data_IF_438469995827
#
_entry.id   IF_438469995827
#
_cell.length_a   1.000
_cell.length_b   1.000
_cell.length_c   1.000
_cell.angle_alpha   90.00
_cell.angle_beta   90.00
_cell.angle_gamma   90.00
#
_symmetry.space_group_name_H-M   'P 1'
#
loop_
_entity.id
_entity.type
_entity.pdbx_description
1 polymer ?
#
# COMPACT_ATOMS: atom_id res chain seq x y z
N UNK A 1 18.99 -4.51 -7.53
CA UNK A 1 20.67 -4.10 -7.38
C UNK A 1 21.39 -4.09 -9.07
N UNK A 2 21.23 -4.76 -10.16
CA UNK A 2 21.69 -4.59 -11.16
C UNK A 2 20.97 -3.36 -12.09
N UNK A 3 19.87 -2.75 -11.94
CA UNK A 3 19.38 -1.88 -12.39
C UNK A 3 19.72 -0.47 -11.87
N UNK A 4 19.91 -0.57 -10.29
CA UNK A 4 20.01 0.65 -9.89
C UNK A 4 21.67 1.51 -9.67
N UNK A 5 22.44 0.16 -9.71
CA UNK A 5 23.95 0.37 -10.21
C UNK A 5 24.47 0.97 -11.66
N UNK A 6 23.09 0.64 -12.64
CA UNK A 6 23.38 1.78 -14.24
C UNK A 6 22.73 2.58 -13.89
N UNK A 7 22.16 3.44 -13.17
CA UNK A 7 21.59 4.33 -13.18
C UNK A 7 21.58 5.54 -12.43
N UNK A 8 21.82 7.04 -12.76
CA UNK A 8 22.82 7.70 -11.73
C UNK A 8 20.95 8.43 -10.88
N UNK A 9 20.11 8.06 -12.02
CA UNK A 9 18.30 8.65 -11.09
C UNK A 9 17.37 7.25 -11.11
N UNK A 10 17.30 6.83 -10.25
CA UNK A 10 16.02 5.80 -10.15
C UNK A 10 14.95 6.17 -10.48
N UNK A 11 13.81 5.25 -11.40
CA UNK A 11 12.84 5.63 -11.74
C UNK A 11 12.21 4.39 -12.43
N UNK A 12 10.76 4.62 -11.52
CA UNK A 12 9.91 2.85 -11.44
C UNK A 12 9.11 2.89 -12.90
N UNK A 13 9.18 3.63 -14.09
CA UNK A 13 8.63 3.21 -15.12
C UNK A 13 9.81 2.12 -15.75
N UNK A 14 10.88 3.03 -15.72
CA UNK A 14 11.98 2.35 -16.42
C UNK A 14 12.18 1.11 -15.40
N UNK A 15 12.40 1.07 -14.85
CA UNK A 15 12.82 -0.90 -13.83
C UNK A 15 11.23 -1.65 -14.36
N UNK A 16 10.54 -1.33 -14.12
CA UNK A 16 9.63 -2.21 -14.39
C UNK A 16 9.00 -2.53 -16.27
N UNK A 17 9.22 -1.40 -16.68
CA UNK A 17 9.80 -1.80 -18.65
C UNK A 17 10.38 -2.83 -18.78
N UNK A 18 11.94 -2.82 -18.19
CA UNK A 18 13.17 -3.54 -18.07
C UNK A 18 12.27 -5.36 -17.43
N UNK A 19 11.94 -5.40 -16.31
CA UNK A 19 11.71 -6.14 -15.73
C UNK A 19 10.70 -7.26 -16.58
N UNK A 20 9.37 -6.32 -17.33
CA UNK A 20 8.47 -6.70 -18.15
C UNK A 20 9.00 -7.61 -19.05
N UNK A 21 9.96 -6.77 -19.65
CA UNK A 21 10.81 -7.67 -21.18
C UNK A 21 11.58 -9.01 -20.64
N UNK A 22 12.31 -8.48 -19.47
CA UNK A 22 13.51 -9.43 -19.28
C UNK A 22 13.10 -11.10 -18.77
N UNK A 23 11.36 -10.53 -17.99
CA UNK A 23 10.65 -11.86 -17.56
C UNK A 23 9.19 -12.37 -18.08
N UNK A 24 9.34 -11.69 -19.52
CA UNK A 24 8.54 -12.03 -20.83
C UNK A 24 6.89 -12.25 -19.90
N UNK A 25 6.96 -10.80 -18.87
CA UNK A 25 5.28 -10.57 -18.64
C UNK A 25 4.42 -9.69 -18.94
N UNK A 26 3.35 -9.92 -19.77
CA UNK A 26 2.45 -9.03 -20.08
C UNK A 26 2.95 -8.65 -21.23
N UNK A 27 3.67 -9.54 -22.19
CA UNK A 27 4.23 -9.09 -23.73
C UNK A 27 3.58 -10.29 -24.21
N UNK A 28 4.10 -9.77 -25.36
CA UNK A 28 3.36 -10.46 -26.79
C UNK A 28 4.44 -10.03 -27.82
N UNK A 29 5.08 -11.02 -28.75
CA UNK A 29 5.89 -10.13 -30.23
C UNK A 29 6.98 -9.25 -29.80
N UNK A 30 7.53 -9.14 -28.63
CA UNK A 30 8.45 -8.15 -27.89
C UNK A 30 7.47 -6.64 -27.63
N UNK A 31 5.96 -6.77 -27.58
CA UNK A 31 5.84 -5.48 -27.45
C UNK A 31 4.42 -5.72 -26.17
N UNK A 32 4.23 -4.73 -25.27
CA UNK A 32 3.45 -4.73 -24.25
C UNK A 32 1.39 -5.48 -24.75
N UNK A 33 1.38 -6.15 -23.61
CA UNK A 33 -0.24 -6.17 -24.17
C UNK A 33 -0.94 -4.93 -23.86
N UNK A 34 -1.91 -5.12 -24.84
CA UNK A 34 -2.56 -3.45 -24.78
C UNK A 34 -2.15 -2.56 -25.46
N UNK A 35 -0.35 -2.39 -26.08
CA UNK A 35 -0.08 -1.31 -26.81
C UNK A 35 0.53 -0.53 -25.64
N UNK A 36 0.49 -0.61 -24.55
CA UNK A 36 0.88 -0.08 -23.59
C UNK A 36 1.88 -0.15 -22.18
N UNK A 37 2.40 0.09 -22.20
CA UNK A 37 3.64 0.27 -20.76
C UNK A 37 2.79 0.48 -20.07
N UNK A 38 1.71 0.81 -19.48
CA UNK A 38 1.11 1.08 -17.98
C UNK A 38 -0.53 1.77 -18.37
N UNK A 39 -1.09 1.06 -17.66
CA UNK A 39 -2.95 1.94 -17.99
C UNK A 39 -3.29 2.95 -16.52
N UNK A 40 -2.27 3.44 -15.81
CA UNK A 40 -1.94 4.19 -14.36
C UNK A 40 -3.64 5.06 -14.60
N UNK A 41 -3.35 5.68 -15.99
CA UNK A 41 -4.47 7.00 -16.08
C UNK A 41 -6.02 6.49 -15.98
N UNK A 42 -5.85 5.15 -16.78
CA UNK A 42 -7.62 4.85 -16.24
C UNK A 42 -7.23 4.31 -15.17
N UNK A 43 -6.95 4.07 -13.91
CA UNK A 43 -7.06 3.76 -12.44
C UNK A 43 -7.55 5.04 -11.44
N UNK A 44 -7.90 6.20 -12.26
CA UNK A 44 -8.46 6.93 -11.25
C UNK A 44 -10.01 7.13 -11.14
N UNK A 45 -11.08 6.11 -11.13
CA UNK A 45 -12.46 6.67 -11.37
C UNK A 45 -12.68 6.78 -10.11
N UNK A 46 -13.67 7.69 -9.36
CA UNK A 46 -14.37 7.67 -8.46
C UNK A 46 -15.34 6.51 -8.31
N UNK A 47 -15.72 6.05 -6.97
CA UNK A 47 -16.34 4.54 -6.79
C UNK A 47 -17.74 4.97 -7.12
N UNK A 48 -19.06 4.82 -7.46
CA UNK A 48 -20.22 4.94 -7.44
C UNK A 48 -20.79 4.23 -6.16
N UNK A 49 -21.67 4.85 -5.57
CA UNK A 49 -22.26 4.93 -4.25
C UNK A 49 -23.36 3.15 -4.28
N UNK A 50 -23.32 2.83 -5.79
CA UNK A 50 -24.24 1.71 -5.88
C UNK A 50 -23.32 -0.04 -5.58
N UNK A 51 -21.96 0.46 -6.04
CA UNK A 51 -20.79 -0.48 -5.77
C UNK A 51 -20.76 -1.26 -4.50
N UNK A 52 -21.23 -2.61 -4.30
CA UNK A 52 -21.08 -3.05 -2.73
C UNK A 52 -19.62 -2.97 -2.69
N UNK A 53 -18.89 -2.91 -0.95
CA UNK A 53 -17.63 -3.60 -0.91
C UNK A 53 -17.49 -4.52 -0.87
N UNK A 54 -16.16 -5.03 -1.59
CA UNK A 54 -15.87 -6.61 -1.19
C UNK A 54 -15.91 -6.96 0.28
N UNK A 55 -16.46 -8.13 0.91
CA UNK A 55 -16.27 -8.43 2.62
C UNK A 55 -14.28 -8.75 2.29
N UNK A 56 -14.28 -8.74 3.54
CA UNK A 56 -12.73 -9.64 4.10
C UNK A 56 -12.90 -10.92 4.19
N UNK A 57 -12.17 -11.68 4.03
CA UNK A 57 -12.23 -12.97 4.06
C UNK A 57 -12.35 -13.24 5.87
N UNK A 58 -12.80 -14.32 5.90
CA UNK A 58 -12.64 -15.06 6.97
C UNK A 58 -12.24 -16.17 7.50
N UNK A 59 -11.05 -16.51 8.53
CA UNK A 59 -10.05 -18.02 8.34
C UNK A 59 -10.89 -18.31 9.88
N UNK A 60 -10.43 -19.32 9.67
CA UNK A 60 -10.70 -20.30 11.56
C UNK A 60 -9.69 -19.77 11.99
N UNK A 61 -10.34 -19.39 13.53
CA UNK A 61 -9.66 -19.26 14.24
C UNK A 61 -9.50 -20.65 15.23
N UNK A 62 -7.97 -20.12 15.73
CA UNK A 62 -7.42 -21.45 15.71
C UNK A 62 -6.82 -21.13 17.68
N UNK A 63 -6.53 -22.35 17.93
CA UNK A 63 -5.83 -22.32 19.66
C UNK A 63 -5.18 -21.07 19.92
N UNK A 64 -3.84 -21.43 19.07
CA UNK A 64 -2.77 -20.61 19.11
C UNK A 64 -2.85 -18.94 18.86
N UNK A 65 -3.93 -18.95 17.81
CA UNK A 65 -4.29 -17.48 17.45
C UNK A 65 -5.21 -16.71 18.92
N UNK A 66 -5.56 -17.19 19.35
CA UNK A 66 -6.62 -17.33 20.78
C UNK A 66 -5.84 -16.97 21.98
N UNK A 67 -4.87 -17.74 22.24
CA UNK A 67 -4.02 -17.54 23.22
C UNK A 67 -2.82 -16.62 23.11
N UNK A 68 -2.45 -15.99 21.75
CA UNK A 68 -1.29 -15.05 21.26
C UNK A 68 -2.29 -13.59 21.32
N UNK A 69 -4.18 -13.35 20.84
CA UNK A 69 -4.31 -12.44 21.08
C UNK A 69 -4.78 -12.12 22.30
N UNK A 70 -4.47 -13.01 23.81
CA UNK A 70 -4.65 -12.96 24.72
C UNK A 70 -3.43 -12.06 25.53
N UNK A 71 -2.59 -13.18 25.01
CA UNK A 71 -1.02 -12.34 25.43
C UNK A 71 -0.57 -10.86 25.12
N UNK A 72 -1.33 -10.56 24.01
CA UNK A 72 -1.08 -9.04 23.07
C UNK A 72 -1.90 -8.26 24.14
N UNK A 73 -3.35 -8.54 24.29
CA UNK A 73 -4.38 -7.56 25.27
C UNK A 73 -4.16 -7.64 26.93
N UNK A 74 -3.24 -8.63 27.06
CA UNK A 74 -2.67 -8.56 28.32
C UNK A 74 -1.57 -7.64 28.76
N UNK A 75 -0.22 -8.01 27.85
CA UNK A 75 0.94 -7.24 27.82
C UNK A 75 1.12 -5.98 27.24
N UNK A 76 0.39 -5.57 26.09
CA UNK A 76 0.26 -4.17 25.51
C UNK A 76 -1.09 -3.26 25.31
N UNK A 77 -1.78 -3.67 26.34
CA UNK A 77 -3.02 -3.13 26.70
C UNK A 77 -2.82 -1.46 26.62
N UNK A 78 -2.14 -0.71 26.94
CA UNK A 78 -1.58 0.88 26.99
C UNK A 78 -1.39 1.26 24.92
N UNK A 79 -1.43 0.13 24.79
CA UNK A 79 -0.92 0.48 23.24
C UNK A 79 -2.12 0.95 22.16
N UNK A 80 -2.09 1.48 21.17
CA UNK A 80 -3.23 1.81 20.34
C UNK A 80 -3.69 0.56 19.79
N UNK A 81 -4.95 0.41 19.52
CA UNK A 81 -5.41 -0.79 18.91
C UNK A 81 -5.80 -1.75 19.99
N UNK A 82 -6.16 -2.85 19.41
CA UNK A 82 -6.82 -4.08 19.99
C UNK A 82 -7.07 -5.27 19.08
N UNK A 83 -7.25 -6.51 19.06
CA UNK A 83 -7.07 -7.31 18.93
C UNK A 83 -9.02 -8.12 18.66
N UNK A 84 -9.64 -7.78 18.61
CA UNK A 84 -11.32 -7.65 18.36
C UNK A 84 -11.10 -7.78 17.01
N UNK A 85 -10.91 -7.13 16.36
CA UNK A 85 -11.24 -6.93 14.89
C UNK A 85 -9.80 -7.62 14.18
N UNK A 86 -9.38 -8.51 14.54
CA UNK A 86 -7.88 -8.98 14.22
C UNK A 86 -9.04 -9.87 12.87
N UNK A 87 -8.30 -9.85 11.23
CA UNK A 87 -8.93 -10.10 10.13
C UNK A 87 -8.11 -10.96 9.40
N UNK A 88 -6.59 -10.85 9.67
CA UNK A 88 -5.83 -11.80 9.09
C UNK A 88 -5.93 -13.58 9.36
N UNK A 89 -5.56 -14.11 8.43
CA UNK A 89 -4.92 -15.58 8.69
C UNK A 89 -3.49 -15.71 8.94
N UNK A 90 -3.54 -16.90 9.42
CA UNK A 90 -2.07 -17.04 10.16
C UNK A 90 -1.54 -18.20 9.22
N UNK A 91 -2.09 -18.77 8.07
CA UNK A 91 -1.47 -20.11 7.57
C UNK A 91 -0.91 -19.33 6.07
N UNK A 92 -0.09 -20.03 5.69
CA UNK A 92 -0.31 -20.12 3.91
C UNK A 92 -1.22 -20.53 3.35
N UNK A 93 -1.73 -21.30 3.94
CA UNK A 93 -3.30 -21.79 3.15
C UNK A 93 -4.75 -21.04 3.52
N UNK A 94 -4.03 -20.14 4.11
CA UNK A 94 -4.93 -18.89 4.54
C UNK A 94 -4.59 -17.61 3.79
N UNK A 95 -3.23 -17.18 3.26
CA UNK A 95 -3.24 -16.74 2.60
C UNK A 95 -3.52 -16.87 1.14
N UNK A 96 -2.94 -17.68 0.88
CA UNK A 96 -3.55 -18.45 -0.53
C UNK A 96 -4.76 -18.38 -0.74
N UNK A 97 -5.96 -18.31 0.34
CA UNK A 97 -7.34 -18.54 0.15
C UNK A 97 -7.74 -17.00 0.12
N UNK A 98 -6.99 -15.83 0.69
CA UNK A 98 -6.76 -14.40 0.67
C UNK A 98 -6.84 -14.10 -1.03
N UNK A 99 -5.43 -14.51 -1.92
CA UNK A 99 -5.18 -14.51 -3.06
C UNK A 99 -6.49 -14.78 -3.63
N UNK A 100 -7.05 -16.14 -3.32
CA UNK A 100 -8.50 -16.78 -4.59
C UNK A 100 -9.03 -15.70 -4.05
N UNK A 101 -9.82 -15.15 -3.19
CA UNK A 101 -10.91 -14.16 -2.59
C UNK A 101 -10.70 -12.86 -3.59
N UNK A 102 -9.34 -12.40 -3.56
CA UNK A 102 -9.40 -10.87 -4.47
C UNK A 102 -9.37 -11.25 -5.76
N UNK A 103 -8.41 -12.40 -6.41
CA UNK A 103 -9.12 -12.51 -7.43
C UNK A 103 -10.16 -12.79 -7.75
N UNK A 104 -10.94 -13.90 -7.82
CA UNK A 104 -12.22 -14.04 -7.62
C UNK A 104 -13.54 -12.52 -7.28
N UNK A 105 -13.53 -11.33 -6.16
CA UNK A 105 -14.06 -10.72 -6.03
C UNK A 105 -13.84 -9.20 -6.04
N UNK A 106 -12.20 -8.89 -6.33
CA UNK A 106 -11.30 -7.56 -5.97
C UNK A 106 -10.99 -7.06 -7.47
N UNK A 107 -10.45 -8.21 -8.16
CA UNK A 107 -9.15 -8.06 -9.04
C UNK A 107 -10.19 -7.45 -10.36
N UNK A 108 -11.29 -7.38 -10.92
CA UNK A 108 -11.95 -6.84 -11.87
C UNK A 108 -11.78 -4.91 -11.50
N UNK A 109 -12.44 -5.42 -10.21
CA UNK A 109 -12.78 -3.73 -10.08
C UNK A 109 -10.94 -3.06 -9.60
N UNK A 110 -9.88 -3.77 -9.35
CA UNK A 110 -8.93 -3.30 -8.73
C UNK A 110 -8.48 -1.72 -9.53
N UNK A 111 -8.16 -2.11 -10.97
CA UNK A 111 -7.67 -0.71 -11.71
C UNK A 111 -8.81 0.22 -11.59
N UNK A 112 -10.05 0.46 -12.19
CA UNK A 112 -10.47 1.74 -11.94
C UNK A 112 -10.62 2.06 -10.95
N UNK A 113 -10.75 1.43 -9.58
CA UNK A 113 -11.10 2.00 -8.30
C UNK A 113 -9.63 2.02 -7.46
N UNK A 114 -8.22 1.75 -8.02
CA UNK A 114 -7.52 2.27 -7.13
C UNK A 114 -6.84 3.07 -6.49
N UNK A 115 -7.40 4.68 -6.87
CA UNK A 115 -7.06 5.91 -6.39
C UNK A 115 -8.32 5.95 -5.75
N UNK A 116 -9.38 5.27 -5.56
CA UNK A 116 -10.81 6.02 -5.03
C UNK A 116 -10.91 5.37 -3.39
N UNK A 117 -11.41 6.64 -2.52
CA UNK A 117 -11.45 6.28 -1.18
C UNK A 117 -12.84 6.45 -1.07
N UNK A 118 -13.30 5.34 -0.13
CA UNK A 118 -15.02 5.26 0.51
C UNK A 118 -14.89 5.60 2.10
N UNK A 119 -15.73 6.48 2.54
CA UNK A 119 -15.78 6.45 4.47
C UNK A 119 -15.71 5.84 4.67
N UNK A 120 -15.04 5.05 5.91
CA UNK A 120 -15.07 3.64 7.09
C UNK A 120 -14.96 2.36 5.87
N UNK A 121 -14.30 2.13 5.01
CA UNK A 121 -13.57 1.21 4.24
C UNK A 121 -11.87 1.65 3.59
N UNK A 122 -11.31 0.88 4.65
CA UNK A 122 -10.05 0.75 4.10
C UNK A 122 -9.12 0.17 3.66
N UNK A 123 -10.06 -1.15 2.74
CA UNK A 123 -9.63 -1.91 2.18
C UNK A 123 -10.18 -1.80 0.73
N UNK A 124 -11.31 -1.44 0.29
CA UNK A 124 -11.98 -1.54 -1.18
C UNK A 124 -11.58 -2.75 -2.01
N UNK A 125 -11.41 -2.41 -2.94
CA UNK A 125 -10.57 -3.23 -3.64
C UNK A 125 -9.47 -4.12 -3.94
N UNK A 126 -8.45 -3.58 -2.71
CA UNK A 126 -7.18 -3.37 -2.83
C UNK A 126 -6.72 -4.95 -2.30
N UNK A 127 -6.07 -5.36 -2.45
CA UNK A 127 -5.45 -7.28 -2.47
C UNK A 127 -5.41 -7.37 -0.96
N UNK A 128 -4.89 -6.46 -0.15
CA UNK A 128 -4.31 -6.85 1.22
C UNK A 128 -3.61 -7.94 1.91
N UNK A 129 -2.91 -8.52 0.21
CA UNK A 129 -1.57 -9.29 0.85
C UNK A 129 -0.42 -9.09 1.35
N UNK A 130 -0.57 -7.47 1.89
CA UNK A 130 1.34 -6.94 2.12
C UNK A 130 1.88 -7.85 3.50
N UNK A 131 0.70 -8.12 4.55
CA UNK A 131 0.79 -8.50 5.48
C UNK A 131 1.77 -10.49 4.94
N UNK A 132 1.02 -11.03 4.44
CA UNK A 132 1.64 -12.69 4.04
C UNK A 132 2.66 -12.48 3.30
N UNK A 133 2.87 -11.32 2.35
CA UNK A 133 4.51 -10.91 1.28
C UNK A 133 5.31 -10.45 2.25
N UNK A 134 5.11 -10.02 3.22
CA UNK A 134 6.43 -9.58 4.21
C UNK A 134 6.65 -10.35 4.69
N UNK A 135 5.60 -11.48 5.42
CA UNK A 135 6.37 -12.35 6.48
C UNK A 135 6.66 -13.83 5.30
N UNK A 136 6.31 -13.43 4.51
CA UNK A 136 6.90 -14.67 3.50
C UNK A 136 5.82 -15.92 3.33
N UNK A 137 4.83 -16.05 3.47
CA UNK A 137 3.87 -16.49 3.29
C UNK A 137 3.40 -17.12 1.71
N UNK A 138 3.08 -16.15 1.42
CA UNK A 138 3.56 -16.37 -0.12
C UNK A 138 4.18 -15.26 -0.95
N UNK A 139 4.81 -15.74 -1.67
CA UNK A 139 5.88 -14.96 -2.90
C UNK A 139 5.04 -13.96 -3.71
N UNK A 140 5.23 -12.89 -4.06
CA UNK A 140 5.66 -12.33 -5.33
C UNK A 140 5.37 -12.73 -6.83
N UNK A 141 5.86 -14.00 -7.07
CA UNK A 141 5.58 -15.12 -7.92
C UNK A 141 4.81 -15.82 -7.91
N UNK A 142 4.48 -16.27 -6.57
CA UNK A 142 2.88 -16.97 -6.60
C UNK A 142 2.37 -16.36 -6.62
N UNK A 143 1.76 -15.00 -6.62
CA UNK A 143 0.98 -14.19 -6.69
C UNK A 143 0.69 -13.72 -8.49
N UNK A 144 2.02 -13.25 -9.11
CA UNK A 144 1.68 -12.97 -10.26
C UNK A 144 1.74 -14.47 -11.13
N UNK A 145 1.62 -15.35 -10.80
CA UNK A 145 1.56 -16.64 -11.85
C UNK A 145 -0.20 -17.20 -11.27
N UNK A 146 -0.19 -16.86 -10.30
CA UNK A 146 -1.80 -17.19 -10.00
C UNK A 146 -3.07 -16.28 -10.98
N UNK A 147 -1.89 -15.14 -10.65
CA UNK A 147 -3.45 -13.84 -11.49
C UNK A 147 -3.17 -14.23 -13.24
N UNK A 148 -1.95 -14.47 -14.04
CA UNK A 148 -1.78 -14.62 -15.34
C UNK A 148 -2.57 -16.06 -15.28
N UNK A 149 -2.54 -17.16 -14.59
CA UNK A 149 -3.29 -17.99 -14.96
C UNK A 149 -4.64 -18.02 -14.88
N UNK A 150 -5.31 -17.01 -14.19
CA UNK A 150 -6.41 -16.86 -13.92
C UNK A 150 -6.93 -16.35 -15.35
N UNK A 151 -6.25 -14.98 -15.66
CA UNK A 151 -6.52 -14.58 -16.93
C UNK A 151 -6.54 -15.23 -17.88
N UNK A 152 -5.86 -16.29 -18.38
CA UNK A 152 -5.56 -17.23 -19.35
C UNK A 152 -7.58 -18.15 -19.56
N UNK A 153 -8.23 -17.85 -18.48
CA UNK A 153 -9.28 -19.15 -17.75
C UNK A 153 -10.20 -17.73 -17.81
N UNK A 154 -10.15 -16.87 -17.34
CA UNK A 154 -10.98 -15.48 -17.69
C UNK A 154 -10.23 -14.21 -17.63
N UNK A 155 -10.72 -13.20 -18.61
CA UNK A 155 -10.23 -12.35 -18.73
C UNK A 155 -10.17 -11.01 -17.90
N UNK A 156 -9.33 -10.94 -17.19
CA UNK A 156 -8.97 -9.59 -16.17
C UNK A 156 -9.20 -8.11 -17.07
N UNK A 157 -9.60 -7.18 -16.53
CA UNK A 157 -9.92 -5.86 -17.26
C UNK A 157 -8.35 -5.53 -17.47
N UNK A 158 -7.78 -5.03 -18.37
CA UNK A 158 -6.21 -4.57 -18.61
C UNK A 158 -5.53 -3.79 -17.65
N UNK A 159 -6.63 -2.85 -17.55
CA UNK A 159 -6.60 -2.04 -16.63
C UNK A 159 -5.83 -2.66 -15.02
N UNK A 160 -6.72 -3.28 -14.52
CA UNK A 160 -6.70 -4.32 -13.40
C UNK A 160 -5.42 -5.03 -13.33
N UNK A 161 -5.20 -5.69 -14.36
CA UNK A 161 -4.15 -6.81 -14.41
C UNK A 161 -2.99 -6.05 -14.49
N UNK A 162 -2.31 -4.98 -15.31
CA UNK A 162 -1.40 -4.74 -15.62
C UNK A 162 -0.96 -3.41 -14.47
N UNK A 163 -1.88 -2.81 -14.18
CA UNK A 163 -2.02 -2.30 -12.35
C UNK A 163 -1.51 -3.38 -11.50
N UNK A 164 -2.28 -4.47 -10.96
CA UNK A 164 -1.95 -5.18 -9.92
C UNK A 164 -0.47 -5.60 -10.06
N UNK A 165 -0.08 -6.19 -11.21
CA UNK A 165 1.14 -6.79 -11.74
C UNK A 165 2.44 -5.48 -11.34
N UNK A 166 2.18 -4.20 -12.15
CA UNK A 166 2.84 -2.97 -11.56
C UNK A 166 3.29 -3.03 -10.20
N UNK A 167 1.78 -2.89 -9.23
CA UNK A 167 2.45 -2.89 -7.90
C UNK A 167 3.00 -4.11 -7.50
N UNK A 168 3.31 -4.94 -7.50
CA UNK A 168 4.32 -6.38 -7.28
C UNK A 168 5.38 -5.92 -7.84
N UNK A 169 5.68 -5.71 -9.65
CA UNK A 169 6.95 -6.16 -9.78
C UNK A 169 7.38 -4.94 -10.40
N UNK A 170 6.76 -3.82 -9.84
CA UNK A 170 7.69 -2.46 -9.92
C UNK A 170 7.43 -2.16 -8.61
N UNK A 171 6.68 -1.43 -8.60
CA UNK A 171 7.05 -0.47 -7.21
C UNK A 171 7.16 -1.76 -6.00
N UNK A 172 6.82 -2.76 -5.45
CA UNK A 172 7.37 -3.59 -4.02
C UNK A 172 9.18 -3.74 -4.42
N UNK A 173 9.27 -4.22 -5.55
CA UNK A 173 10.84 -4.66 -5.78
C UNK A 173 11.51 -2.98 -5.97
N UNK A 174 11.09 -2.50 -6.73
CA UNK A 174 11.63 -1.15 -6.81
C UNK A 174 11.93 -0.78 -5.62
N UNK A 175 10.93 -0.36 -4.23
CA UNK A 175 10.60 0.04 -3.37
C UNK A 175 12.16 -0.93 -2.52
N UNK A 176 12.32 -1.74 -2.07
CA UNK A 176 13.00 -2.59 -2.16
C UNK A 176 14.59 -2.63 -2.38
N UNK A 177 14.60 -2.51 -3.75
CA UNK A 177 16.22 -1.95 -4.68
C UNK A 177 16.54 -0.80 -3.95
N UNK A 178 15.73 0.22 -3.59
CA UNK A 178 15.63 1.96 -3.14
C UNK A 178 16.51 1.77 -1.63
N UNK A 179 15.50 0.69 -0.73
CA UNK A 179 15.95 0.44 0.50
C UNK A 179 17.31 0.59 0.38
N UNK A 180 17.79 -1.16 0.12
CA UNK A 180 19.22 -1.37 0.15
C UNK A 180 20.30 -0.13 -0.42
N UNK A 181 20.10 0.55 -1.62
CA UNK A 181 20.93 1.04 -2.19
C UNK A 181 21.08 2.76 -1.60
N UNK A 182 19.88 3.50 -1.01
CA UNK A 182 19.70 4.71 -0.25
C UNK A 182 19.13 4.77 1.11
N UNK A 183 19.27 3.83 1.93
CA UNK A 183 18.61 3.99 2.97
C UNK A 183 18.93 4.72 4.07
N UNK A 184 20.55 4.99 4.20
CA UNK A 184 21.46 5.87 4.27
C UNK A 184 20.68 7.95 4.10
N UNK A 185 20.65 7.89 3.67
CA UNK A 185 20.70 8.92 3.02
C UNK A 185 18.95 9.63 2.95
N UNK A 186 17.99 7.95 2.95
CA UNK A 186 16.75 8.30 3.34
C UNK A 186 16.54 8.83 4.48
N UNK A 187 17.07 8.30 5.77
CA UNK A 187 16.71 8.11 6.99
C UNK A 187 17.56 9.61 7.18
N UNK A 188 18.04 10.41 6.77
CA UNK A 188 18.89 11.31 7.20
C UNK A 188 18.89 12.86 6.77
N UNK A 189 18.02 12.58 5.73
CA UNK A 189 17.47 13.77 4.62
C UNK A 189 16.71 14.62 5.66
N UNK A 190 16.21 15.69 5.47
CA UNK A 190 15.04 16.47 5.78
C UNK A 190 14.77 17.87 5.31
N UNK A 191 14.71 17.31 3.57
CA UNK A 191 14.42 18.28 2.51
C UNK A 191 14.04 19.62 3.14
N UNK A 192 12.57 19.41 3.61
CA UNK A 192 11.78 20.50 3.57
C UNK A 192 12.18 21.50 5.40
N UNK A 193 13.26 20.42 5.92
CA UNK A 193 13.35 21.20 7.24
C UNK A 193 12.25 21.16 8.27
N UNK A 194 11.45 20.34 8.43
CA UNK A 194 10.33 20.07 9.50
C UNK A 194 10.59 19.53 10.97
N UNK A 195 10.08 20.21 11.55
CA UNK A 195 10.61 20.00 13.00
C UNK A 195 9.55 19.73 14.09
N UNK A 196 8.08 19.65 13.36
CA UNK A 196 7.10 19.54 14.70
C UNK A 196 7.37 17.93 14.92
N UNK A 197 6.82 17.80 16.41
CA UNK A 197 6.50 16.15 16.46
C UNK A 197 4.80 16.34 16.40
N UNK A 198 4.85 14.55 16.85
CA UNK A 198 3.35 13.85 16.47
C UNK A 198 2.71 14.67 18.05
N UNK A 199 1.41 15.25 17.89
CA UNK A 199 0.54 14.53 18.72
C UNK A 199 0.47 13.95 19.24
N UNK A 200 -0.73 13.33 20.53
CA UNK A 200 -1.44 12.19 20.77
C UNK A 200 -2.71 12.76 19.99
N UNK A 201 -2.90 13.42 19.11
CA UNK A 201 -4.27 13.23 18.02
C UNK A 201 -4.36 12.46 17.02
N UNK A 202 -3.00 12.43 16.39
CA UNK A 202 -2.45 11.31 15.31
C UNK A 202 -2.30 9.63 15.72
N UNK A 203 -2.86 9.70 16.90
CA UNK A 203 -3.13 8.32 17.72
C UNK A 203 -4.29 7.45 18.17
N UNK A 204 -5.26 9.34 18.47
CA UNK A 204 -6.51 8.83 19.13
C UNK A 204 -7.30 9.02 17.76
N UNK A 205 -6.88 10.12 16.28
CA UNK A 205 -7.77 10.18 15.54
C UNK A 205 -8.76 11.53 15.91
N UNK A 206 -8.08 12.37 16.51
CA UNK A 206 -8.37 13.66 17.06
C UNK A 206 -7.92 14.82 16.08
N UNK A 207 -7.61 15.08 15.34
CA UNK A 207 -6.70 16.12 14.23
C UNK A 207 -8.08 16.92 13.68
N UNK A 208 -9.09 17.18 14.23
CA UNK A 208 -9.95 17.85 13.29
C UNK A 208 -10.37 17.92 12.06
N UNK A 209 -9.49 16.70 11.51
CA UNK A 209 -9.36 16.66 9.94
C UNK A 209 -10.30 15.90 9.45
N UNK A 210 -11.96 15.54 9.33
CA UNK A 210 -12.67 14.28 9.39
C UNK A 210 -12.17 13.11 8.56
N UNK A 211 -11.74 13.37 7.14
CA UNK A 211 -11.01 12.27 6.26
C UNK A 211 -9.70 11.69 7.07
N UNK A 212 -8.93 12.39 8.28
CA UNK A 212 -7.79 11.90 8.43
C UNK A 212 -8.00 11.12 10.00
N UNK A 213 -8.94 11.74 10.55
CA UNK A 213 -9.67 11.08 11.86
C UNK A 213 -10.19 10.01 11.75
N UNK A 214 -11.14 9.82 10.53
CA UNK A 214 -11.35 8.28 9.99
C UNK A 214 -10.59 7.28 9.84
N UNK A 215 -9.27 7.89 9.11
CA UNK A 215 -7.92 6.91 8.57
C UNK A 215 -7.78 6.44 9.44
N UNK A 216 -7.13 7.54 10.85
CA UNK A 216 -6.59 6.84 12.17
C UNK A 216 -7.44 6.02 12.92
N UNK A 217 -8.65 6.14 13.16
CA UNK A 217 -9.63 5.42 13.40
C UNK A 217 -9.96 3.95 12.61
N UNK A 218 -9.60 3.92 11.50
CA UNK A 218 -9.69 2.83 10.82
C UNK A 218 -8.53 2.35 11.24
N UNK A 219 -7.04 2.38 11.17
CA UNK A 219 -5.78 1.92 11.20
C UNK A 219 -6.00 1.42 13.20
N UNK A 220 -6.36 1.90 13.76
CA UNK A 220 -6.31 1.67 15.36
C UNK A 220 -7.33 0.92 15.32
N UNK A 221 -8.42 0.67 14.82
CA UNK A 221 -9.63 -1.18 14.30
C UNK A 221 -8.61 -1.99 13.84
N UNK A 222 -8.33 -1.75 12.77
CA UNK A 222 -7.69 -2.92 11.87
C UNK A 222 -6.00 -2.94 11.67
N UNK A 223 -5.50 -2.06 12.06
CA UNK A 223 -3.91 -2.01 11.93
C UNK A 223 -3.62 -1.26 10.15
N UNK A 224 -4.66 -1.26 9.19
CA UNK A 224 -4.48 -1.31 7.96
C UNK A 224 -4.78 0.00 7.65
N UNK A 225 -4.94 0.23 6.39
CA UNK A 225 -5.48 1.75 5.47
C UNK A 225 -4.59 0.99 4.07
N UNK A 226 -5.15 1.04 2.96
CA UNK A 226 -4.72 1.19 1.63
C UNK A 226 -3.99 2.13 1.33
N UNK A 227 -2.86 2.17 -0.23
CA UNK A 227 -1.62 3.21 0.22
C UNK A 227 -2.33 4.44 -0.58
N UNK A 228 -4.03 4.46 -0.94
CA UNK A 228 -3.77 6.38 -1.21
C UNK A 228 -4.18 7.13 -0.21
N UNK A 229 -4.99 6.13 1.10
CA UNK A 229 -5.01 6.54 2.14
C UNK A 229 -3.72 6.80 2.90
N UNK A 230 -2.81 6.01 2.97
CA UNK A 230 -1.47 6.25 3.56
C UNK A 230 -0.84 7.41 2.24
N UNK A 231 -0.66 7.74 1.55
CA UNK A 231 -0.40 8.63 0.60
C UNK A 231 -0.47 9.99 0.95
N UNK A 232 -2.17 9.53 0.14
CA UNK A 232 -2.76 11.13 0.10
C UNK A 232 -3.43 11.63 0.85
N UNK A 233 -3.97 11.23 2.56
CA UNK A 233 -4.61 11.50 3.36
C UNK A 233 -3.34 11.79 4.16
N UNK A 234 -3.19 10.63 4.67
CA UNK A 234 -2.07 10.44 6.18
C UNK A 234 -0.69 11.41 6.36
N UNK A 235 0.38 10.61 5.13
CA UNK A 235 1.55 11.37 4.92
C UNK A 235 1.63 12.69 4.66
N UNK A 236 0.60 13.10 3.16
CA UNK A 236 -0.18 14.31 2.76
C UNK A 236 -0.52 15.16 3.92
N UNK A 237 -1.18 15.06 4.63
CA UNK A 237 -1.38 16.32 5.82
C UNK A 237 -0.13 16.09 6.80
N UNK A 238 0.44 15.07 7.32
CA UNK A 238 1.57 15.07 8.05
C UNK A 238 2.59 15.80 7.78
N UNK A 239 2.77 15.91 5.88
CA UNK A 239 3.59 16.40 6.31
C UNK A 239 3.75 18.07 5.45
N UNK A 240 2.33 18.87 5.25
CA UNK A 240 1.52 19.78 5.31
C UNK A 240 1.84 20.25 6.97
N UNK A 241 1.51 19.66 7.75
CA UNK A 241 1.42 20.02 8.95
C UNK A 241 3.13 20.27 9.59
N UNK A 242 4.17 20.22 8.58
CA UNK A 242 5.54 20.22 8.89
C UNK A 242 6.03 19.21 10.06
N UNK A 243 5.13 18.07 10.10
CA UNK A 243 5.92 16.89 11.03
C UNK A 243 7.21 16.43 10.96
N UNK A 244 8.17 15.73 11.69
CA UNK A 244 9.48 15.62 11.21
C UNK A 244 9.02 14.39 11.01
N UNK A 245 10.03 14.15 9.88
CA UNK A 245 10.04 13.07 8.97
C UNK A 245 9.83 11.68 9.68
N UNK A 246 11.29 11.91 10.30
CA UNK A 246 10.78 10.38 11.48
C UNK A 246 10.18 9.90 12.44
N UNK A 247 9.11 10.82 13.32
CA UNK A 247 7.98 11.10 13.33
C UNK A 247 7.15 10.22 12.55
N UNK A 248 6.98 10.83 11.59
CA UNK A 248 6.00 10.14 10.67
C UNK A 248 6.40 8.93 10.37
N UNK A 249 7.78 8.53 9.88
CA UNK A 249 7.88 7.23 9.28
C UNK A 249 7.76 5.95 11.11
N UNK A 250 7.92 7.14 12.35
CA UNK A 250 7.61 5.97 13.54
C UNK A 250 6.86 5.34 13.82
N UNK A 251 5.28 6.54 13.39
CA UNK A 251 4.12 6.22 13.48
C UNK A 251 3.51 5.16 12.20
N UNK A 252 3.90 5.06 10.88
CA UNK A 252 3.86 3.99 10.54
C UNK A 252 4.45 2.70 10.51
N UNK A 253 5.85 2.84 11.04
CA UNK A 253 6.11 1.84 11.48
C UNK A 253 5.39 0.63 12.79
N UNK A 254 4.81 1.80 14.08
CA UNK A 254 4.15 1.05 14.83
C UNK A 254 2.67 1.00 14.55
N UNK A 255 2.08 1.90 13.46
CA UNK A 255 0.40 1.10 13.10
C UNK A 255 0.13 0.59 12.26
N UNK A 256 0.48 0.39 11.46
CA UNK A 256 0.48 -0.81 10.55
C UNK A 256 0.74 -2.21 10.84
N UNK A 257 -0.08 -3.38 10.53
CA UNK A 257 0.42 -4.54 10.38
C UNK A 257 1.39 -5.01 9.36
N UNK A 258 1.39 -4.50 8.39
CA UNK A 258 2.43 -4.58 7.19
C UNK A 258 3.39 -4.04 7.10
N UNK A 259 4.03 -3.70 8.14
CA UNK A 259 5.02 -2.49 8.51
C UNK A 259 6.45 -3.22 8.30
N UNK A 260 7.44 -3.17 7.81
CA UNK A 260 8.92 -3.36 7.53
C UNK A 260 9.74 -2.37 7.33
N UNK A 261 11.08 -2.06 7.78
CA UNK A 261 11.96 -1.36 6.91
C UNK A 261 11.96 -0.88 5.68
N UNK A 262 12.38 -2.05 4.71
CA UNK A 262 12.58 -1.75 3.45
C UNK A 262 11.52 -1.15 2.33
N UNK A 263 9.88 -1.27 3.18
CA UNK A 263 9.07 -1.04 2.52
C UNK A 263 8.67 0.28 3.15
N UNK A 264 8.76 0.72 4.41
CA UNK A 264 8.11 1.93 5.21
C UNK A 264 9.46 2.39 4.45
N UNK A 265 10.28 2.81 4.46
CA UNK A 265 11.53 3.61 5.13
C UNK A 265 11.60 4.06 3.54
N UNK A 266 11.14 3.57 2.21
CA UNK A 266 11.35 4.39 0.76
C UNK A 266 9.99 4.95 0.56
N UNK A 267 8.83 4.33 0.74
CA UNK A 267 7.33 4.56 1.04
C UNK A 267 7.29 6.36 1.82
N UNK A 268 7.96 6.54 3.20
CA UNK A 268 7.37 7.25 4.01
C UNK A 268 8.49 8.50 3.43
N UNK A 269 9.85 8.46 3.64
CA UNK A 269 10.77 9.85 3.34
C UNK A 269 11.27 9.61 1.95
N UNK A 270 10.78 8.74 0.63
CA UNK A 270 10.92 9.45 -0.19
C UNK A 270 9.66 9.34 -1.33
N UNK A 271 8.83 9.03 -0.94
CA UNK A 271 7.14 9.43 -1.79
C UNK A 271 6.08 10.19 -0.65
N UNK A 272 6.27 9.45 0.54
CA UNK A 272 4.94 10.22 1.33
C UNK A 272 5.30 11.50 1.88
N UNK A 273 6.53 11.96 2.30
CA UNK A 273 7.09 13.09 3.08
C UNK A 273 8.43 14.11 1.72
N UNK A 274 8.59 13.47 0.73
CA UNK A 274 9.53 13.80 -0.25
C UNK A 274 10.98 14.53 0.75
N UNK A 275 11.15 13.97 1.78
CA UNK A 275 12.29 13.87 2.95
C UNK A 275 13.81 13.89 2.78
N UNK A 276 13.51 12.96 1.16
CA UNK A 276 15.35 12.94 0.47
C UNK A 276 15.77 13.67 -0.29
N UNK A 277 14.60 14.38 -0.39
CA UNK A 277 14.54 15.42 -1.59
C UNK A 277 14.58 14.93 -3.04
N UNK A 278 13.87 14.09 -3.33
CA UNK A 278 13.66 13.10 -4.49
C UNK A 278 14.69 12.40 -5.33
N UNK A 279 14.97 11.63 -4.43
CA UNK A 279 15.94 10.34 -4.88
C UNK A 279 15.43 9.69 -5.86
N UNK A 280 14.28 9.41 -5.82
CA UNK A 280 13.87 8.89 -7.14
C UNK A 280 11.80 9.25 -7.14
N UNK A 281 11.23 10.29 -6.59
CA UNK A 281 10.36 10.94 -6.66
C UNK A 281 10.72 12.05 -7.16
N UNK A 282 10.00 12.49 -8.36
CA UNK A 282 10.35 13.83 -9.23
C UNK A 282 9.66 15.09 -8.76
N UNK A 283 9.02 14.84 -7.81
CA UNK A 283 8.33 16.11 -7.23
C UNK A 283 7.51 15.71 -5.54
N UNK A 284 7.08 15.93 -4.78
CA UNK A 284 6.55 16.04 -3.90
C UNK A 284 4.50 15.60 -4.27
N UNK A 285 4.30 14.73 -3.43
CA UNK A 285 2.92 14.51 -3.24
C UNK A 285 1.94 14.93 -2.83
N UNK A 286 1.58 16.10 -3.02
CA UNK A 286 1.12 17.12 -2.33
C UNK A 286 -0.58 17.40 -2.71
N UNK A 287 -1.63 17.42 -2.16
CA UNK A 287 -2.78 17.56 -2.51
C UNK A 287 -3.68 18.14 -1.69
N UNK A 288 -4.40 18.98 -2.04
CA UNK A 288 -5.76 19.72 -1.36
C UNK A 288 -6.81 19.12 -1.13
N UNK A 289 -7.75 20.10 -0.38
CA UNK A 289 -9.16 19.03 -0.47
C UNK A 289 -10.02 18.78 -1.46
N UNK A 290 -9.80 19.49 -2.36
CA UNK A 290 -10.35 19.37 -3.98
C UNK A 290 -9.98 18.08 -4.56
N UNK A 291 -8.76 17.16 -4.24
CA UNK A 291 -8.81 15.70 -4.54
C UNK A 291 -9.00 14.91 -3.58
N UNK A 292 -9.10 15.30 -2.12
CA UNK A 292 -9.74 14.47 -1.31
C UNK A 292 -11.41 13.98 -1.92
N UNK A 293 -12.05 15.39 -1.84
CA UNK A 293 -13.62 14.99 -2.32
C UNK A 293 -13.47 14.46 -3.41
N UNK A 294 -12.62 14.72 -4.65
CA UNK A 294 -12.99 14.33 -5.85
C UNK A 294 -12.67 12.52 -5.87
N UNK A 295 -11.72 12.23 -5.24
CA UNK A 295 -11.82 10.61 -5.17
C UNK A 295 -12.22 10.14 -3.97
N UNK A 296 -13.23 10.93 -3.38
CA UNK A 296 -13.79 10.23 -2.50
C UNK A 296 -15.50 10.64 -1.68
N UNK A 297 -15.89 9.81 -0.99
CA UNK A 297 -17.37 10.36 -0.53
C UNK A 297 -17.41 11.23 1.12
N UNK A 298 -16.26 11.67 0.82
CA UNK A 298 -16.32 13.14 1.74
C UNK A 298 -17.04 14.42 1.52
N UNK A 299 -17.47 15.56 1.68
CA UNK A 299 -18.30 16.12 1.34
C UNK A 299 -17.51 17.63 2.04
#
# INVERSE_FOLDING_TARGET
>A
KEYLSKVKKPFMATYYKQQRIQKNILMVDNNPVGKKWSFDEENRKKIPNNIPEPLLPKFRDDLILEDIKKMVNDLFHEHPGDTKNYWLGSSRKDALQALDLFIKDKINNFGDYEDAVRKSSPFLFHSVLSPYLNLGLITPKDVIRKVLDTNKLKEIPINSLEGFIRQLMGWREFMRGIYHNFNDRLENTNFFNHQRKLSDDWYNGTTGIDPIDDAIKDVNKYGYAHHIIRLMHLSNVMTLSQLHPREIYKWFMEMFVDSSDWVMSPNVFGMGTFSDGGIFSTKPYICGSNYIIKMSNYK
#
